data_IF_447135951949
#
_entry.id   IF_447135951949
#
_cell.length_a   1.000
_cell.length_b   1.000
_cell.length_c   1.000
_cell.angle_alpha   90.00
_cell.angle_beta   90.00
_cell.angle_gamma   90.00
#
_symmetry.space_group_name_H-M   'P 1'
#
loop_
_entity.id
_entity.type
_entity.pdbx_description
1 polymer ?
#
# COMPACT_ATOMS: atom_id res chain seq x y z
N UNK A 1 22.58 39.20 -7.80
CA UNK A 1 22.40 38.47 -6.82
C UNK A 1 22.05 36.63 -7.31
N UNK A 2 22.75 35.73 -6.64
CA UNK A 2 23.15 34.75 -6.96
C UNK A 2 22.05 33.79 -6.06
N UNK A 3 20.67 33.34 -6.78
CA UNK A 3 19.87 32.89 -6.12
C UNK A 3 20.67 31.03 -6.12
N UNK A 4 21.09 30.79 -4.72
CA UNK A 4 21.49 29.51 -4.33
C UNK A 4 20.24 28.38 -4.38
N UNK A 5 19.95 27.47 -5.60
CA UNK A 5 19.02 26.54 -5.80
C UNK A 5 19.18 26.27 -4.54
N UNK A 6 18.27 26.22 -3.32
CA UNK A 6 17.97 24.78 -2.30
C UNK A 6 17.46 23.97 -3.15
N UNK A 7 18.42 22.64 -2.82
CA UNK A 7 17.61 21.43 -3.21
C UNK A 7 15.98 21.22 -2.76
N UNK A 8 15.27 21.50 -3.82
CA UNK A 8 14.19 21.14 -4.07
C UNK A 8 14.23 19.68 -3.44
N UNK A 9 13.48 19.49 -2.01
CA UNK A 9 13.60 18.28 -1.36
C UNK A 9 12.12 17.29 -2.45
N UNK A 10 12.58 16.53 -3.18
CA UNK A 10 11.44 15.79 -3.55
C UNK A 10 10.45 15.07 -2.82
N UNK A 11 9.52 15.68 -2.25
CA UNK A 11 9.01 15.39 -0.94
C UNK A 11 7.46 14.35 -2.03
N UNK A 12 7.97 13.42 -0.91
CA UNK A 12 6.87 12.19 -1.70
C UNK A 12 4.71 13.08 -1.64
N UNK A 13 4.19 12.53 -2.53
CA UNK A 13 2.40 13.17 -1.85
C UNK A 13 2.43 12.23 -1.05
N UNK A 14 1.83 12.29 0.64
CA UNK A 14 1.67 12.27 1.66
C UNK A 14 0.05 11.82 1.35
N UNK A 15 -0.57 10.15 1.41
CA UNK A 15 -1.74 9.82 0.70
C UNK A 15 -1.80 9.05 2.46
N UNK A 16 -3.63 9.19 2.01
CA UNK A 16 -4.59 8.48 2.93
C UNK A 16 -5.16 7.33 1.87
N UNK A 17 -4.99 6.55 2.06
CA UNK A 17 -5.69 5.40 1.08
C UNK A 17 -7.14 4.99 1.64
N UNK A 18 -8.21 5.02 0.91
CA UNK A 18 -9.91 4.70 1.16
C UNK A 18 -9.31 3.18 1.46
N UNK A 19 -10.23 2.81 2.17
CA UNK A 19 -10.73 1.04 2.45
C UNK A 19 -11.31 0.21 1.12
N UNK A 20 -11.57 1.36 0.18
CA UNK A 20 -12.16 0.40 -1.09
C UNK A 20 -11.34 0.15 -2.27
N UNK A 21 -10.47 1.04 -1.82
CA UNK A 21 -9.05 1.42 -3.14
C UNK A 21 -8.48 0.39 -2.65
N UNK A 22 -7.99 -0.01 -1.11
CA UNK A 22 -7.38 -1.14 -0.42
C UNK A 22 -7.82 -2.28 -1.10
N UNK A 23 -8.92 -2.52 -0.59
CA UNK A 23 -9.99 -4.23 -1.03
C UNK A 23 -10.31 -3.79 -2.35
N UNK A 24 -10.21 -2.84 -3.42
CA UNK A 24 -10.32 -3.31 -4.83
C UNK A 24 -8.63 -3.39 -5.41
N UNK A 25 -7.65 -2.79 -5.09
CA UNK A 25 -5.89 -2.74 -5.46
C UNK A 25 -5.60 -4.50 -5.01
N UNK A 26 -5.87 -5.27 -4.08
CA UNK A 26 -5.47 -5.85 -3.50
C UNK A 26 -6.45 -7.35 -4.54
N UNK A 27 -7.29 -7.29 -4.76
CA UNK A 27 -8.20 -8.53 -5.35
C UNK A 27 -8.28 -8.41 -6.85
N UNK A 28 -8.60 -7.09 -7.51
CA UNK A 28 -8.31 -6.83 -8.95
C UNK A 28 -7.53 -5.97 -9.60
N UNK A 29 -7.09 -6.03 -10.62
CA UNK A 29 -6.28 -5.04 -11.62
C UNK A 29 -7.06 -3.60 -11.93
N UNK A 30 -6.45 -2.66 -12.78
CA UNK A 30 -6.87 -1.69 -12.72
C UNK A 30 -6.25 -0.34 -11.66
N UNK A 31 -6.85 1.26 -11.50
CA UNK A 31 -6.54 2.04 -11.00
C UNK A 31 -6.28 1.62 -9.79
N UNK A 32 -6.82 1.51 -8.70
CA UNK A 32 -6.74 0.97 -7.29
C UNK A 32 -5.25 0.04 -7.45
N UNK A 33 -4.98 -0.57 -8.00
CA UNK A 33 -4.10 -1.60 -8.43
C UNK A 33 -2.88 -0.78 -8.52
N UNK A 34 -2.86 0.05 -9.08
CA UNK A 34 -1.77 1.32 -9.94
C UNK A 34 -1.30 2.23 -8.83
N UNK A 35 -2.55 2.85 -8.09
CA UNK A 35 -1.91 3.06 -6.73
C UNK A 35 -1.37 2.72 -5.06
N UNK A 36 -2.08 1.33 -5.81
CA UNK A 36 -0.78 0.54 -4.53
C UNK A 36 0.32 0.62 -4.95
N UNK A 37 0.58 0.13 -6.78
CA UNK A 37 2.03 0.08 -6.96
C UNK A 37 2.69 1.36 -6.88
N UNK A 38 2.54 2.09 -7.22
CA UNK A 38 2.84 3.77 -6.24
C UNK A 38 3.49 3.56 -5.19
N UNK A 39 2.39 3.35 -4.40
CA UNK A 39 3.08 2.73 -2.50
C UNK A 39 4.39 1.88 -2.51
N UNK A 40 4.07 0.67 -3.46
CA UNK A 40 5.41 -0.47 -3.41
C UNK A 40 6.85 0.58 -4.26
N UNK A 41 6.78 1.30 -5.25
CA UNK A 41 7.61 1.64 -5.58
C UNK A 41 8.17 2.86 -5.17
N UNK A 42 7.90 3.12 -4.23
CA UNK A 42 7.93 3.95 -2.97
C UNK A 42 7.75 5.81 -3.78
N UNK A 43 6.78 5.68 -4.61
CA UNK A 43 6.67 6.72 -5.29
C UNK A 43 5.57 8.12 -4.07
N UNK A 44 4.68 7.44 -3.46
CA UNK A 44 3.72 7.89 -2.53
C UNK A 44 3.88 7.17 -1.11
N UNK A 45 4.19 8.17 -0.02
CA UNK A 45 3.94 7.70 1.43
C UNK A 45 2.22 7.61 1.33
N UNK A 46 2.13 6.30 2.15
CA UNK A 46 0.83 6.19 2.93
C UNK A 46 0.71 5.65 3.97
N UNK A 47 -0.42 6.85 4.60
CA UNK A 47 -0.67 6.84 5.90
C UNK A 47 -2.17 5.66 6.10
N UNK A 48 -2.19 4.98 7.00
CA UNK A 48 -3.66 4.16 7.81
C UNK A 48 -3.99 4.13 9.12
N UNK A 49 -4.90 4.34 9.43
CA UNK A 49 -5.49 3.90 10.90
C UNK A 49 -5.75 3.04 11.22
N UNK A 50 -5.30 2.75 12.43
CA UNK A 50 -6.28 1.60 12.51
C UNK A 50 -7.96 1.27 12.20
N UNK A 51 -8.08 2.05 11.92
CA UNK A 51 -9.50 2.17 12.16
C UNK A 51 -9.81 1.35 10.30
N UNK A 52 -9.14 1.89 9.37
CA UNK A 52 -9.19 1.55 7.99
C UNK A 52 -8.82 0.22 7.96
N UNK A 53 -7.78 -0.08 8.76
CA UNK A 53 -7.21 -1.18 9.07
C UNK A 53 -8.20 -2.68 9.04
N UNK A 54 -9.00 -2.11 10.77
CA UNK A 54 -9.85 -3.16 10.88
C UNK A 54 -11.38 -3.36 9.73
N UNK A 55 -11.53 -2.49 9.45
CA UNK A 55 -12.97 -2.58 8.27
C UNK A 55 -12.19 -3.50 6.89
N UNK A 56 -10.33 -3.04 6.92
CA UNK A 56 -10.40 -3.79 5.21
C UNK A 56 -10.27 -5.58 5.99
N UNK A 57 -9.53 -5.79 7.35
CA UNK A 57 -9.76 -6.99 7.80
C UNK A 57 -11.60 -7.39 7.86
N UNK A 58 -12.01 -6.84 8.50
CA UNK A 58 -13.38 -7.12 8.13
C UNK A 58 -13.98 -7.71 6.99
N UNK A 59 -13.65 -6.78 5.68
CA UNK A 59 -13.69 -6.97 4.74
C UNK A 59 -13.62 -8.23 3.96
N UNK A 60 -12.75 -8.53 3.97
CA UNK A 60 -11.73 -9.82 3.61
C UNK A 60 -11.94 -11.04 4.18
N UNK A 61 -12.31 -10.98 5.35
CA UNK A 61 -13.04 -12.06 5.97
C UNK A 61 -14.28 -12.16 5.74
N UNK A 62 -14.68 -11.45 5.44
CA UNK A 62 -16.26 -11.34 5.06
C UNK A 62 -16.74 -12.19 3.52
N UNK A 63 -16.07 -10.98 2.43
CA UNK A 63 -16.60 -11.25 1.20
C UNK A 63 -15.38 -12.56 0.68
N UNK A 64 -13.91 -12.49 1.34
CA UNK A 64 -13.00 -13.09 0.67
C UNK A 64 -12.36 -14.69 1.33
N UNK A 65 -13.23 -14.97 2.24
CA UNK A 65 -13.36 -16.49 2.93
C UNK A 65 -11.67 -16.15 3.82
N UNK A 66 -10.72 -15.14 4.19
CA UNK A 66 -10.18 -14.82 4.44
C UNK A 66 -9.49 -15.40 5.82
N UNK A 67 -8.68 -16.26 5.99
CA UNK A 67 -8.44 -16.99 7.16
C UNK A 67 -8.13 -16.68 8.65
N UNK A 68 -8.49 -16.45 9.20
CA UNK A 68 -8.88 -16.17 11.05
C UNK A 68 -7.61 -15.99 11.90
N UNK A 69 -6.94 -16.99 11.40
CA UNK A 69 -5.58 -17.21 11.48
C UNK A 69 -4.06 -16.57 11.27
N UNK A 70 -4.36 -16.03 10.58
CA UNK A 70 -3.66 -15.09 9.59
C UNK A 70 -3.79 -13.12 9.71
N UNK A 71 -3.18 -12.70 10.79
CA UNK A 71 -3.57 -11.60 11.17
C UNK A 71 -3.05 -10.07 10.03
N UNK A 72 -4.07 -9.26 9.87
CA UNK A 72 -4.09 -8.08 8.81
C UNK A 72 -2.65 -7.43 9.19
N UNK A 73 -2.15 -7.54 9.96
CA UNK A 73 -0.85 -6.81 9.86
C UNK A 73 0.02 -7.61 9.66
N UNK A 74 0.16 -9.01 9.55
CA UNK A 74 1.18 -10.19 8.94
C UNK A 74 0.71 -10.42 7.34
N UNK A 75 -0.51 -10.29 6.86
CA UNK A 75 -0.86 -10.16 5.49
C UNK A 75 -0.28 -8.78 4.86
N UNK A 76 -0.79 -8.04 5.66
CA UNK A 76 -0.63 -6.53 5.01
C UNK A 76 1.54 -6.05 4.77
N UNK A 77 1.96 -7.00 5.59
CA UNK A 77 3.66 -7.23 5.56
C UNK A 77 3.63 -8.24 4.57
N UNK A 78 3.33 -9.25 4.63
CA UNK A 78 3.70 -10.48 3.21
C UNK A 78 3.01 -9.98 1.92
N UNK A 79 1.64 -9.39 1.94
CA UNK A 79 1.53 -8.58 0.50
C UNK A 79 2.38 -7.50 0.02
N UNK A 80 3.27 -6.92 1.01
CA UNK A 80 4.45 -5.73 0.63
C UNK A 80 5.42 -6.17 0.70
N UNK A 81 5.65 -7.67 1.28
CA UNK A 81 6.77 -7.75 0.93
C UNK A 81 7.26 -8.89 0.11
N UNK A 82 6.65 -10.04 0.23
CA UNK A 82 6.24 -11.14 -0.97
C UNK A 82 6.18 -10.96 -2.87
N UNK A 83 5.41 -10.06 -3.12
CA UNK A 83 5.42 -9.42 -4.30
C UNK A 83 6.42 -8.31 -4.28
N UNK A 84 7.11 -7.64 -3.93
CA UNK A 84 8.36 -6.80 -3.86
C UNK A 84 9.71 -8.09 -3.96
N UNK A 85 9.90 -9.15 -3.51
CA UNK A 85 10.56 -10.62 -3.94
C UNK A 85 10.59 -10.89 -5.19
N UNK A 86 9.55 -10.75 -6.38
CA UNK A 86 9.52 -10.98 -7.30
C UNK A 86 9.97 -10.13 -8.30
N UNK A 87 10.00 -8.67 -7.87
CA UNK A 87 10.97 -7.72 -8.40
C UNK A 87 12.29 -7.28 -8.14
N UNK A 88 12.73 -7.87 -7.38
CA UNK A 88 14.10 -8.07 -7.06
C UNK A 88 15.04 -8.92 -7.82
N UNK A 89 15.68 -8.34 -8.79
CA UNK A 89 16.67 -9.89 -8.96
C UNK A 89 17.27 -10.57 -7.96
N UNK A 90 17.66 -11.66 -8.17
CA UNK A 90 18.02 -12.35 -6.74
C UNK A 90 19.86 -12.12 -7.49
N UNK A 91 20.33 -11.34 -6.55
CA UNK A 91 22.12 -11.29 -6.18
C UNK A 91 22.04 -12.08 -5.55
#
# INVERSE_FOLDING_TARGET
WKILSMPIENKKPKVVIDTNVFISGLNFTGKPHEILELFINNEIEVFISSFILHEIEKILRKKFEWDKDVGIYHYFWFFIFYRHRQYLPLD
#
